data_IF_555037673791
#
_entry.id   IF_555037673791
#
_cell.length_a   1.000
_cell.length_b   1.000
_cell.length_c   1.000
_cell.angle_alpha   90.00
_cell.angle_beta   90.00
_cell.angle_gamma   90.00
#
_symmetry.space_group_name_H-M   'P 1'
#
loop_
_entity.id
_entity.type
_entity.pdbx_description
1 polymer ?
#
# COMPACT_ATOMS: atom_id res chain seq x y z
N UNK A 1 13.48 -9.96 -26.32
CA UNK A 1 12.05 -10.16 -25.95
C UNK A 1 11.82 -11.46 -25.47
N UNK A 2 11.67 -12.29 -24.54
CA UNK A 2 11.04 -13.41 -24.08
C UNK A 2 9.92 -13.46 -24.04
N UNK A 3 9.03 -12.42 -23.65
CA UNK A 3 7.72 -12.64 -23.33
C UNK A 3 6.64 -10.78 -23.39
N UNK A 4 5.66 -10.44 -23.23
CA UNK A 4 5.11 -9.56 -22.69
C UNK A 4 3.88 -9.57 -21.70
N UNK A 5 4.23 -9.16 -20.76
CA UNK A 5 3.06 -8.47 -19.46
C UNK A 5 2.50 -7.61 -19.99
N UNK A 6 0.87 -7.88 -19.48
CA UNK A 6 -0.27 -7.39 -19.13
C UNK A 6 -0.57 -6.29 -18.38
N UNK A 7 -0.52 -5.08 -17.76
CA UNK A 7 -0.88 -4.15 -16.84
C UNK A 7 -2.39 -4.88 -16.45
N UNK A 8 -1.78 -5.23 -14.92
CA UNK A 8 -2.62 -5.88 -14.17
C UNK A 8 -3.53 -5.12 -12.56
N UNK A 9 -2.77 -3.56 -12.91
CA UNK A 9 -3.49 -3.03 -12.03
C UNK A 9 -4.85 -1.84 -12.19
N UNK A 10 -5.34 -1.53 -11.29
CA UNK A 10 -6.82 -0.90 -11.65
C UNK A 10 -6.79 0.36 -11.16
N UNK A 11 -5.43 0.55 -9.70
CA UNK A 11 -5.33 1.96 -9.06
C UNK A 11 -3.56 2.29 -10.11
N UNK A 12 -4.03 3.09 -10.96
CA UNK A 12 -3.12 3.98 -11.86
C UNK A 12 -2.56 5.21 -10.85
N UNK A 13 -1.25 4.94 -9.93
CA UNK A 13 -0.30 5.52 -9.32
C UNK A 13 -0.08 7.07 -10.52
N UNK A 14 -0.33 7.40 -11.51
CA UNK A 14 0.29 8.21 -12.35
C UNK A 14 1.39 7.74 -13.71
N UNK A 15 2.03 6.42 -13.54
CA UNK A 15 2.68 5.64 -14.28
C UNK A 15 1.95 5.09 -15.35
N UNK A 16 2.67 5.52 -16.70
CA UNK A 16 1.94 4.28 -17.85
C UNK A 16 2.71 3.09 -17.62
N UNK A 17 2.13 2.38 -17.21
CA UNK A 17 2.27 0.96 -17.13
C UNK A 17 2.60 0.10 -18.17
N UNK A 18 2.61 0.87 -19.29
CA UNK A 18 2.51 0.20 -20.86
C UNK A 18 4.50 0.37 -21.68
N UNK A 19 4.97 1.07 -20.49
CA UNK A 19 6.21 1.28 -21.00
C UNK A 19 7.11 0.63 -19.90
N UNK A 20 6.51 -0.30 -18.75
CA UNK A 20 7.32 -1.21 -18.31
C UNK A 20 8.06 -2.69 -18.99
N UNK A 21 9.59 -2.29 -18.56
CA UNK A 21 10.39 -3.30 -19.21
C UNK A 21 11.17 -4.21 -17.69
N UNK A 22 10.70 -5.59 -17.75
CA UNK A 22 11.36 -6.40 -17.04
C UNK A 22 12.45 -7.17 -17.65
N UNK A 23 13.72 -7.17 -16.49
CA UNK A 23 14.68 -8.22 -17.13
C UNK A 23 15.65 -8.60 -15.73
N UNK A 24 15.85 -9.50 -15.51
CA UNK A 24 16.65 -10.12 -14.50
C UNK A 24 17.81 -9.46 -13.46
N UNK A 25 17.56 -9.09 -11.93
CA UNK A 25 18.32 -8.21 -11.54
C UNK A 25 19.68 -8.17 -11.86
N UNK A 26 20.33 -9.74 -11.67
CA UNK A 26 22.13 -9.62 -12.38
C UNK A 26 22.19 -9.29 -13.62
N UNK A 27 21.21 -9.17 -15.07
CA UNK A 27 21.60 -8.92 -15.60
C UNK A 27 21.89 -7.30 -16.19
N UNK A 28 20.77 -6.43 -15.33
CA UNK A 28 20.63 -4.84 -15.14
C UNK A 28 22.03 -4.27 -14.23
N UNK A 29 22.34 -5.43 -14.10
CA UNK A 29 23.62 -4.70 -12.40
C UNK A 29 24.93 -4.87 -13.56
N UNK A 30 25.08 -5.42 -14.43
CA UNK A 30 25.88 -5.98 -15.41
C UNK A 30 26.19 -5.03 -16.40
N UNK A 31 24.99 -5.24 -16.90
CA UNK A 31 24.69 -4.39 -18.21
C UNK A 31 25.02 -2.85 -17.88
N UNK A 32 24.66 -1.94 -16.79
CA UNK A 32 24.57 -0.85 -16.55
C UNK A 32 25.28 -0.43 -15.89
N UNK A 33 26.22 -1.40 -15.51
CA UNK A 33 27.60 -1.15 -13.99
C UNK A 33 27.16 -0.39 -12.73
N UNK A 34 25.35 -1.32 -12.19
CA UNK A 34 25.21 -1.24 -11.22
C UNK A 34 25.62 -2.63 -9.88
N UNK A 35 26.98 -2.62 -9.96
CA UNK A 35 27.04 -3.94 -9.37
C UNK A 35 27.26 -3.61 -7.86
N UNK A 36 26.92 -4.38 -6.60
CA UNK A 36 26.70 -4.29 -5.25
C UNK A 36 25.73 -3.08 -4.94
N UNK A 37 24.90 -2.39 -6.15
CA UNK A 37 24.05 -1.15 -5.48
C UNK A 37 22.75 -1.99 -5.73
N UNK A 38 21.41 -1.61 -4.52
CA UNK A 38 20.05 -2.45 -4.85
C UNK A 38 19.56 -1.08 -4.40
N UNK A 39 18.66 -0.14 -5.51
CA UNK A 39 17.69 0.85 -4.65
C UNK A 39 16.75 0.43 -4.02
N UNK A 40 15.92 -0.59 -3.86
CA UNK A 40 14.71 -0.92 -3.40
C UNK A 40 14.90 -2.65 -3.19
N UNK A 41 14.31 -2.77 -1.95
CA UNK A 41 13.96 -4.09 -1.71
C UNK A 41 12.25 -4.13 -1.24
N UNK A 42 11.69 -5.47 -2.35
CA UNK A 42 10.06 -5.62 -1.90
C UNK A 42 10.29 -6.55 -0.90
N UNK A 43 9.94 -6.91 -0.12
CA UNK A 43 9.36 -7.99 0.98
C UNK A 43 7.92 -8.18 1.00
N UNK A 44 7.67 -9.18 1.24
CA UNK A 44 6.41 -9.74 1.42
C UNK A 44 6.42 -10.52 2.36
N UNK A 45 5.69 -10.45 3.68
CA UNK A 45 5.01 -11.16 4.72
C UNK A 45 4.54 -12.22 4.56
N UNK A 46 4.53 -13.66 5.03
CA UNK A 46 3.81 -14.70 5.50
C UNK A 46 2.71 -14.51 6.29
N UNK A 47 1.20 -15.03 5.86
CA UNK A 47 0.21 -15.08 6.41
C UNK A 47 0.20 -14.78 7.82
N UNK A 48 -0.25 -13.96 8.80
CA UNK A 48 -0.68 -13.52 9.77
C UNK A 48 0.45 -12.86 10.55
N UNK A 49 1.81 -12.76 9.88
CA UNK A 49 2.82 -11.26 10.93
C UNK A 49 2.54 -10.01 9.91
N UNK A 50 2.63 -9.42 10.66
CA UNK A 50 2.67 -7.98 11.15
C UNK A 50 3.47 -7.38 10.03
N UNK A 51 2.95 -6.80 9.07
CA UNK A 51 4.17 -6.14 8.19
C UNK A 51 5.02 -5.07 8.63
N UNK A 52 4.80 -4.26 9.80
CA UNK A 52 5.30 -3.64 10.83
C UNK A 52 6.68 -4.49 11.18
N UNK A 53 6.27 -5.54 11.98
CA UNK A 53 7.26 -6.15 12.31
C UNK A 53 8.56 -6.50 11.32
N UNK A 54 7.72 -6.84 10.26
CA UNK A 54 9.27 -7.34 9.36
C UNK A 54 10.07 -6.27 8.85
N UNK A 55 9.42 -5.28 8.97
CA UNK A 55 10.05 -3.71 8.52
C UNK A 55 10.98 -3.66 9.57
N UNK A 56 10.55 -3.48 11.05
CA UNK A 56 11.21 -2.96 12.24
C UNK A 56 12.95 -4.39 12.13
N UNK A 57 12.28 -5.63 12.01
CA UNK A 57 13.54 -6.49 12.03
C UNK A 57 14.30 -6.32 10.34
N UNK A 58 13.90 -6.08 9.55
CA UNK A 58 14.82 -5.66 8.43
C UNK A 58 15.24 -4.29 8.78
N UNK A 59 15.09 -3.10 8.91
CA UNK A 59 15.68 -1.94 9.31
C UNK A 59 17.28 -2.35 10.23
N UNK A 60 16.53 -3.62 11.44
CA UNK A 60 17.79 -3.48 12.62
C UNK A 60 18.83 -4.73 11.78
N UNK A 61 18.52 -5.58 11.07
CA UNK A 61 19.48 -6.42 10.46
C UNK A 61 20.23 -5.75 9.38
N UNK A 62 20.08 -4.90 8.13
CA UNK A 62 20.54 -3.92 7.35
C UNK A 62 21.67 -2.58 8.27
N UNK A 63 20.72 -1.91 9.74
CA UNK A 63 22.03 -1.47 10.51
C UNK A 63 22.87 -2.07 11.11
N UNK A 64 22.74 -3.39 11.22
CA UNK A 64 23.67 -4.28 11.77
C UNK A 64 24.88 -4.14 10.41
N UNK A 65 24.36 -4.93 9.19
CA UNK A 65 24.98 -5.17 8.42
C UNK A 65 25.88 -3.94 7.43
N UNK A 66 25.18 -2.41 7.56
CA UNK A 66 25.67 -1.43 7.42
C UNK A 66 26.01 -0.65 8.32
N UNK A 67 26.49 -1.28 9.48
CA UNK A 67 27.20 -0.11 10.92
C UNK A 67 26.94 0.80 10.62
N UNK A 68 25.43 1.11 10.58
CA UNK A 68 24.57 2.36 10.96
C UNK A 68 24.05 2.36 12.80
N UNK A 69 23.97 3.18 13.07
CA UNK A 69 23.33 3.40 14.20
C UNK A 69 21.62 2.48 14.50
N UNK A 70 21.27 1.74 15.56
CA UNK A 70 19.90 1.48 15.27
C UNK A 70 19.18 2.42 15.45
N UNK A 71 19.34 3.46 16.42
CA UNK A 71 18.47 4.39 16.02
C UNK A 71 18.74 5.02 15.41
N UNK A 72 19.00 5.76 14.28
CA UNK A 72 18.97 6.37 13.35
C UNK A 72 17.94 5.78 12.57
N UNK A 73 17.06 7.05 12.35
CA UNK A 73 15.49 6.80 11.69
C UNK A 73 15.64 7.18 10.45
N UNK A 74 16.70 7.60 9.80
CA UNK A 74 16.84 8.61 8.68
C UNK A 74 17.76 7.49 7.68
N UNK A 75 18.80 6.68 8.24
CA UNK A 75 19.39 5.81 7.72
C UNK A 75 18.59 4.64 6.21
N UNK A 76 17.32 4.63 6.54
CA UNK A 76 16.54 3.45 5.49
C UNK A 76 15.32 3.96 5.62
N UNK A 77 14.99 4.19 4.45
CA UNK A 77 13.41 4.63 4.32
C UNK A 77 12.75 3.08 4.34
N UNK A 78 11.60 3.67 3.92
CA UNK A 78 10.43 2.34 4.18
C UNK A 78 9.24 2.69 3.77
N UNK A 79 8.34 1.27 3.08
CA UNK A 79 6.89 2.07 2.91
C UNK A 79 6.46 1.06 3.52
N UNK A 80 5.27 1.14 4.19
CA UNK A 80 4.21 -0.05 4.57
C UNK A 80 3.11 -0.07 4.01
N UNK A 81 2.64 -0.73 3.24
CA UNK A 81 1.59 -1.17 2.19
C UNK A 81 0.64 -1.97 3.31
N UNK A 82 0.38 -2.56 4.39
CA UNK A 82 -0.32 -2.85 5.77
C UNK A 82 -0.56 -1.55 5.75
N UNK A 83 -0.10 -0.31 6.95
CA UNK A 83 -0.40 0.80 7.33
C UNK A 83 -1.13 1.62 6.57
N UNK A 84 -0.96 1.57 4.79
CA UNK A 84 -1.57 2.41 3.91
C UNK A 84 -3.14 2.01 3.87
N UNK A 85 -3.05 0.09 3.82
CA UNK A 85 -4.03 -0.65 3.65
C UNK A 85 -4.94 -0.56 4.82
N UNK A 86 -4.95 -0.52 5.93
CA UNK A 86 -5.31 -0.82 7.47
C UNK A 86 -5.94 1.15 7.20
N UNK A 87 -5.46 2.38 7.24
CA UNK A 87 -5.61 3.81 6.80
C UNK A 87 -7.03 3.73 5.96
N UNK A 88 -6.47 3.76 4.83
CA UNK A 88 -7.97 3.20 3.65
C UNK A 88 -9.31 2.65 4.15
N UNK A 89 -9.29 1.38 4.86
CA UNK A 89 -9.63 1.12 5.37
C UNK A 89 -10.43 1.19 6.27
N UNK A 90 -10.28 1.91 7.50
CA UNK A 90 -10.34 2.67 8.37
C UNK A 90 -11.65 4.27 7.70
N UNK A 91 -10.84 4.63 6.90
CA UNK A 91 -11.75 5.44 6.06
C UNK A 91 -13.18 5.24 5.40
N UNK A 92 -13.02 3.79 5.00
CA UNK A 92 -14.38 3.32 4.02
C UNK A 92 -14.78 3.13 5.18
N UNK A 93 -14.82 2.48 6.46
CA UNK A 93 -15.79 1.84 7.61
C UNK A 93 -16.52 3.16 7.67
N UNK A 94 -15.23 4.20 8.10
CA UNK A 94 -15.85 5.53 8.56
C UNK A 94 -16.95 6.17 8.03
N UNK A 95 -16.69 5.97 6.32
CA UNK A 95 -17.60 6.69 5.61
C UNK A 95 -19.08 5.55 5.27
N UNK A 96 -19.04 4.55 5.33
CA UNK A 96 -19.76 3.53 5.54
C UNK A 96 -20.73 3.80 6.92
N UNK A 97 -20.41 3.99 7.86
CA UNK A 97 -21.14 3.99 9.33
C UNK A 97 -21.90 5.39 8.33
N UNK A 98 -21.64 6.28 8.20
CA UNK A 98 -22.17 7.50 7.72
C UNK A 98 -23.01 7.32 7.17
N UNK A 99 -22.80 6.62 5.88
CA UNK A 99 -24.19 6.88 4.69
C UNK A 99 -25.01 5.61 4.99
N UNK A 100 -25.13 4.67 6.11
CA UNK A 100 -26.10 4.36 7.03
C UNK A 100 -26.85 5.47 7.68
N UNK A 101 -26.39 6.07 8.55
CA UNK A 101 -26.86 6.81 9.73
C UNK A 101 -27.95 7.82 8.60
N UNK A 102 -27.43 8.65 7.66
CA UNK A 102 -28.31 9.38 6.96
C UNK A 102 -28.88 8.54 6.06
N UNK A 103 -28.62 7.71 5.69
CA UNK A 103 -29.72 6.67 4.95
C UNK A 103 -30.93 6.77 5.53
N UNK A 104 -30.35 6.01 6.99
CA UNK A 104 -32.13 5.45 7.32
C UNK A 104 -32.58 7.49 8.17
N UNK A 105 -31.85 8.21 8.61
CA UNK A 105 -32.68 9.73 8.68
C UNK A 105 -33.44 9.92 7.72
N UNK A 106 -33.12 9.93 6.77
CA UNK A 106 -33.53 10.26 5.25
C UNK A 106 -35.29 9.44 5.11
N UNK A 107 -34.84 8.08 4.91
CA UNK A 107 -36.08 7.33 5.08
C UNK A 107 -37.02 7.67 6.59
N UNK A 108 -36.47 7.47 7.59
CA UNK A 108 -37.21 8.58 9.23
C UNK A 108 -38.29 10.01 8.54
N UNK A 109 -37.25 10.75 7.96
CA UNK A 109 -37.81 12.16 7.26
C UNK A 109 -39.16 12.05 6.24
N UNK A 110 -38.85 11.27 5.50
CA UNK A 110 -39.94 10.67 4.52
C UNK A 110 -41.34 9.97 4.87
N UNK A 111 -41.19 9.04 5.87
CA UNK A 111 -42.28 8.64 6.75
C UNK A 111 -43.03 9.75 7.54
N UNK A 112 -42.63 10.71 8.06
CA UNK A 112 -43.31 11.78 8.83
C UNK A 112 -43.63 12.36 7.68
N UNK A 113 -43.08 13.15 6.85
CA UNK A 113 -43.80 13.86 5.73
C UNK A 113 -44.97 13.25 5.14
N UNK A 114 -44.89 11.86 4.78
CA UNK A 114 -46.05 11.46 4.14
C UNK A 114 -47.21 11.33 5.34
N UNK A 115 -46.71 10.92 6.73
CA UNK A 115 -47.92 10.84 7.50
C UNK A 115 -48.08 12.07 7.47
N UNK A 116 -47.73 12.92 7.65
CA UNK A 116 -48.07 14.58 8.05
C UNK A 116 -49.36 14.99 6.97
N UNK A 117 -49.14 14.46 5.76
CA UNK A 117 -50.37 14.69 4.78
C UNK A 117 -51.53 13.87 4.67
N UNK A 118 -51.56 12.83 5.28
CA UNK A 118 -52.44 11.63 5.48
C UNK A 118 -53.57 11.90 6.64
N UNK A 119 -52.40 12.04 7.69
CA UNK A 119 -54.24 13.19 9.06
C UNK A 119 -54.35 14.41 8.74
#
# INVERSE_FOLDING_TARGET
VVGVHQPRASADMGEDKSGDIHIPFSTFQKAFNSINEVHWFSITGQDGVEVSRIEADTKRLMAHRHKVHPDDPLAFGSWNMQEMFSMMNALFIAINVLSWIVGILTLAAGIIGISNIML
#
